data_IF_395214123744
#
_entry.id   IF_395214123744
#
_cell.length_a   1.000
_cell.length_b   1.000
_cell.length_c   1.000
_cell.angle_alpha   90.00
_cell.angle_beta   90.00
_cell.angle_gamma   90.00
#
_symmetry.space_group_name_H-M   'P 1'
#
loop_
_entity.id
_entity.type
_entity.pdbx_description
1 polymer ?
#
# COMPACT_ATOMS: atom_id res chain seq x y z
N UNK A 1 60.84 -32.15 0.40
CA UNK A 1 60.20 -30.49 0.34
C UNK A 1 59.10 -30.40 -1.07
N UNK A 2 57.49 -30.51 -0.73
CA UNK A 2 56.35 -29.83 -1.80
C UNK A 2 56.77 -30.25 -2.77
N UNK A 3 56.20 -31.45 -3.47
CA UNK A 3 54.33 -31.87 -3.50
C UNK A 3 53.40 -30.78 -4.19
N UNK A 4 53.36 -30.72 -5.21
CA UNK A 4 51.94 -31.29 -6.14
C UNK A 4 50.72 -30.31 -5.36
N UNK A 5 50.38 -29.25 -5.63
CA UNK A 5 49.20 -28.81 -5.61
C UNK A 5 48.97 -27.64 -6.12
N UNK A 6 48.56 -27.63 -7.41
CA UNK A 6 48.51 -26.34 -8.55
C UNK A 6 46.98 -26.84 -9.22
N UNK A 7 46.57 -27.58 -8.49
CA UNK A 7 45.29 -28.16 -9.44
C UNK A 7 43.80 -28.26 -9.00
N UNK A 8 43.70 -27.75 -7.31
CA UNK A 8 42.70 -27.82 -6.73
C UNK A 8 42.11 -26.40 -5.64
N UNK A 9 42.42 -25.50 -6.94
CA UNK A 9 42.17 -24.10 -6.66
C UNK A 9 41.13 -23.22 -7.25
N UNK A 10 40.84 -24.22 -8.03
CA UNK A 10 39.89 -23.29 -9.73
C UNK A 10 38.31 -23.23 -9.87
N UNK A 11 38.13 -24.76 -8.61
CA UNK A 11 37.06 -25.04 -8.67
C UNK A 11 36.21 -24.77 -7.61
N UNK A 12 36.30 -24.21 -6.59
CA UNK A 12 35.80 -23.56 -5.54
C UNK A 12 35.28 -22.59 -5.63
N UNK A 13 35.37 -21.72 -6.84
CA UNK A 13 34.95 -20.33 -6.61
C UNK A 13 34.01 -20.38 -8.14
N UNK A 14 33.63 -20.79 -8.32
CA UNK A 14 32.24 -20.90 -9.52
C UNK A 14 31.31 -21.84 -9.37
N UNK A 15 31.28 -22.24 -7.85
CA UNK A 15 29.81 -22.69 -7.78
C UNK A 15 29.39 -21.33 -7.46
N UNK A 16 28.86 -21.43 -9.12
CA UNK A 16 27.68 -20.31 -9.84
C UNK A 16 26.40 -21.11 -8.83
N UNK A 17 25.31 -20.27 -7.77
CA UNK A 17 24.84 -20.59 -7.31
C UNK A 17 23.40 -20.72 -8.42
N UNK A 18 23.12 -22.55 -8.93
CA UNK A 18 22.63 -22.92 -9.70
C UNK A 18 21.51 -22.29 -8.77
N UNK A 19 20.33 -21.59 -9.87
CA UNK A 19 19.19 -20.85 -9.30
C UNK A 19 18.38 -21.73 -8.57
N UNK A 20 18.06 -21.50 -7.34
CA UNK A 20 16.97 -22.67 -6.74
C UNK A 20 16.19 -22.80 -7.50
N UNK A 21 15.78 -24.23 -7.49
CA UNK A 21 14.74 -24.68 -8.57
C UNK A 21 13.28 -24.32 -8.13
N UNK A 22 12.57 -23.41 -8.88
CA UNK A 22 11.74 -22.40 -8.85
C UNK A 22 10.87 -23.52 -8.50
N UNK A 23 10.12 -23.23 -7.44
CA UNK A 23 8.74 -24.48 -6.64
C UNK A 23 8.15 -24.23 -7.71
N UNK A 24 7.80 -25.59 -7.94
CA UNK A 24 6.79 -26.34 -8.97
C UNK A 24 5.59 -25.67 -8.64
N UNK A 25 4.99 -25.40 -9.98
CA UNK A 25 3.31 -25.39 -10.22
C UNK A 25 2.50 -26.21 -9.28
N UNK A 26 2.55 -26.98 -8.64
CA UNK A 26 1.69 -27.71 -7.80
C UNK A 26 2.30 -27.56 -6.29
N UNK A 27 3.15 -27.28 -6.35
CA UNK A 27 3.83 -27.28 -4.89
C UNK A 27 3.35 -25.89 -4.99
N UNK A 28 3.35 -25.15 -5.57
CA UNK A 28 3.07 -23.39 -5.49
C UNK A 28 1.28 -23.32 -4.80
N UNK A 29 0.85 -23.46 -5.73
CA UNK A 29 -0.98 -24.28 -6.01
C UNK A 29 -0.95 -25.04 -4.37
N UNK A 30 -0.23 -26.06 -3.70
CA UNK A 30 -0.64 -26.46 -2.38
C UNK A 30 -0.53 -25.38 -1.81
N UNK A 31 0.53 -24.52 -1.45
CA UNK A 31 1.13 -23.49 -0.93
C UNK A 31 -0.34 -22.87 -0.36
N UNK A 32 -0.17 -22.22 -2.06
CA UNK A 32 -1.72 -21.14 -1.85
C UNK A 32 -2.79 -21.26 -1.17
N UNK A 33 -3.18 -23.12 -1.24
CA UNK A 33 -4.29 -23.97 -0.76
C UNK A 33 -4.02 -23.86 0.68
N UNK A 34 -2.86 -24.26 1.31
CA UNK A 34 -2.62 -24.53 2.77
C UNK A 34 -3.11 -23.23 3.26
N UNK A 35 -2.57 -21.61 2.93
CA UNK A 35 -2.77 -20.51 3.32
C UNK A 35 -4.64 -20.26 2.96
N UNK A 36 -5.10 -20.69 1.94
CA UNK A 36 -6.37 -20.71 2.46
C UNK A 36 -7.29 -21.20 3.29
N UNK A 37 -6.97 -22.33 3.26
CA UNK A 37 -7.45 -23.44 4.65
C UNK A 37 -7.39 -22.87 5.92
N UNK A 38 -6.16 -21.65 6.07
CA UNK A 38 -5.46 -21.32 7.27
C UNK A 38 -7.12 -20.88 7.89
N UNK A 39 -6.74 -20.81 9.27
CA UNK A 39 -7.73 -19.98 10.24
C UNK A 39 -7.90 -18.41 9.71
N UNK A 40 -8.75 -17.70 9.53
CA UNK A 40 -8.59 -16.11 9.37
C UNK A 40 -7.83 -15.52 10.04
N UNK A 41 -7.18 -15.69 11.14
CA UNK A 41 -6.00 -14.82 11.81
C UNK A 41 -4.61 -15.04 10.97
N UNK A 42 -4.40 -16.39 10.98
CA UNK A 42 -3.48 -17.19 10.37
C UNK A 42 -2.99 -16.89 8.48
N UNK A 43 -4.15 -16.57 8.40
CA UNK A 43 -3.78 -16.66 6.60
C UNK A 43 -3.01 -15.47 6.31
N UNK A 44 -2.88 -14.44 6.72
CA UNK A 44 -1.68 -13.34 6.48
C UNK A 44 -0.33 -14.24 6.39
N UNK A 45 -0.38 -14.36 8.05
CA UNK A 45 1.03 -15.21 8.22
C UNK A 45 1.35 -16.09 7.38
N UNK A 46 0.74 -16.90 6.85
CA UNK A 46 1.15 -18.12 6.10
C UNK A 46 1.41 -17.79 4.71
N UNK A 47 0.92 -16.40 3.88
CA UNK A 47 1.70 -16.03 3.15
C UNK A 47 2.60 -14.99 2.96
N UNK A 48 2.98 -14.56 4.40
CA UNK A 48 4.28 -13.62 4.67
C UNK A 48 5.42 -14.55 4.49
N UNK A 49 5.34 -16.17 5.27
CA UNK A 49 5.90 -17.09 5.09
C UNK A 49 6.36 -17.35 4.10
N UNK A 50 5.23 -17.35 2.76
CA UNK A 50 5.56 -17.92 1.62
C UNK A 50 6.96 -16.56 0.76
N UNK A 51 6.46 -15.66 0.94
CA UNK A 51 6.88 -14.50 0.66
C UNK A 51 8.82 -14.08 1.15
N UNK A 52 9.19 -14.91 1.92
CA UNK A 52 10.45 -14.99 2.47
C UNK A 52 11.05 -16.51 1.58
N UNK A 53 10.41 -16.99 0.99
CA UNK A 53 11.10 -18.12 0.44
C UNK A 53 11.84 -17.38 -1.16
N UNK A 54 13.19 -17.92 -1.46
CA UNK A 54 13.96 -17.56 -2.29
C UNK A 54 13.48 -18.25 -4.09
N UNK A 55 12.98 -19.25 -3.78
CA UNK A 55 12.65 -20.29 -4.70
C UNK A 55 11.06 -19.76 -5.58
N UNK A 56 10.52 -18.67 -5.36
CA UNK A 56 9.45 -18.54 -6.00
C UNK A 56 9.91 -17.85 -7.47
N UNK A 57 8.81 -18.12 -8.46
CA UNK A 57 9.12 -17.28 -9.54
C UNK A 57 8.59 -16.36 -9.63
N UNK A 58 9.34 -15.00 -10.42
CA UNK A 58 8.61 -13.84 -10.38
C UNK A 58 7.19 -13.56 -10.43
N UNK A 59 6.34 -14.50 -11.28
CA UNK A 59 4.95 -14.04 -11.38
C UNK A 59 4.18 -14.86 -9.93
N UNK A 60 5.01 -16.30 -9.37
CA UNK A 60 4.47 -16.78 -8.48
C UNK A 60 4.93 -15.77 -7.00
N UNK A 61 5.70 -15.04 -7.05
CA UNK A 61 6.39 -13.95 -6.07
C UNK A 61 5.33 -12.79 -6.49
N UNK A 62 4.57 -12.44 -7.54
CA UNK A 62 3.88 -11.18 -7.41
C UNK A 62 2.38 -11.57 -6.92
N UNK A 63 2.23 -12.72 -7.33
CA UNK A 63 0.43 -13.56 -7.17
C UNK A 63 0.36 -13.70 -5.40
N UNK A 64 1.13 -14.05 -5.10
CA UNK A 64 1.87 -13.89 -3.53
C UNK A 64 1.61 -12.96 -2.48
N UNK A 65 2.34 -12.24 -3.44
CA UNK A 65 2.21 -10.52 -2.50
C UNK A 65 0.96 -9.57 -2.57
N UNK A 66 0.49 -9.96 -3.85
CA UNK A 66 -1.33 -9.78 -4.17
C UNK A 66 -2.28 -10.08 -3.70
N UNK A 67 -2.54 -11.49 -3.31
CA UNK A 67 -2.88 -12.09 -2.50
C UNK A 67 -2.67 -11.79 -0.79
N UNK A 68 -1.72 -11.23 -0.78
CA UNK A 68 -1.42 -10.93 1.00
C UNK A 68 -1.48 -9.27 0.99
N UNK A 69 -1.52 -8.41 0.33
CA UNK A 69 -2.40 -7.18 0.43
C UNK A 69 -3.59 -7.34 0.53
N UNK A 70 -4.35 -8.51 -0.38
CA UNK A 70 -5.89 -8.04 -0.22
C UNK A 70 -6.69 -8.93 0.49
N UNK A 71 -5.73 -9.92 1.56
CA UNK A 71 -5.93 -10.44 2.78
C UNK A 71 -6.07 -10.01 3.87
N UNK A 72 -4.77 -8.99 3.73
CA UNK A 72 -4.72 -8.07 5.13
C UNK A 72 -6.23 -7.69 5.24
N UNK A 73 -6.39 -6.61 3.92
CA UNK A 73 -7.83 -5.75 4.22
C UNK A 73 -9.24 -6.56 4.60
N UNK A 74 -9.05 -8.00 3.72
CA UNK A 74 -10.50 -8.47 4.68
C UNK A 74 -10.50 -9.65 5.28
N UNK A 75 -9.26 -10.29 5.81
CA UNK A 75 -9.24 -11.08 6.99
C UNK A 75 -8.99 -10.29 8.42
N UNK A 76 -9.02 -8.78 8.30
CA UNK A 76 -8.97 -8.51 9.54
C UNK A 76 -7.47 -8.29 10.35
N UNK A 77 -6.69 -8.07 9.87
CA UNK A 77 -5.18 -8.47 10.43
C UNK A 77 -5.32 -6.57 10.52
N UNK A 78 -4.79 -5.67 9.06
CA UNK A 78 -4.80 -4.08 9.47
C UNK A 78 -4.59 -3.37 7.73
N UNK A 79 -5.84 -2.75 7.47
CA UNK A 79 -6.38 -1.82 6.40
C UNK A 79 -5.16 -1.29 6.01
N UNK A 80 -4.21 -0.38 6.94
CA UNK A 80 -3.45 0.00 7.54
C UNK A 80 -1.97 -0.67 6.62
N UNK A 81 -1.76 -2.02 7.19
CA UNK A 81 -1.06 -2.73 6.75
C UNK A 81 -1.61 -3.35 5.06
N UNK A 82 -2.44 -3.36 4.64
CA UNK A 82 -2.86 -3.92 3.15
C UNK A 82 -2.21 -2.40 2.46
N UNK A 83 -2.77 -1.25 2.53
CA UNK A 83 -2.37 -0.18 1.64
C UNK A 83 -0.63 -0.07 1.60
N UNK A 84 -0.16 -0.92 2.34
CA UNK A 84 1.58 -0.69 2.72
C UNK A 84 2.35 -1.92 1.82
N UNK A 85 1.40 -2.82 1.57
CA UNK A 85 1.78 -3.99 1.36
C UNK A 85 1.14 -4.18 -0.39
N UNK A 86 0.35 -2.77 -1.10
CA UNK A 86 0.11 -2.49 -2.01
C UNK A 86 1.24 -1.61 -2.52
N UNK A 87 1.84 -1.43 -1.69
CA UNK A 87 2.55 -0.09 -2.32
C UNK A 87 4.11 -0.76 -2.60
N UNK A 88 4.07 -1.64 -1.51
CA UNK A 88 5.65 -2.70 -1.75
C UNK A 88 5.03 -2.92 -3.01
N UNK A 89 4.20 -3.53 -3.44
CA UNK A 89 3.82 -4.43 -4.47
C UNK A 89 4.34 -3.61 -5.98
N UNK A 90 3.49 -2.31 -5.71
CA UNK A 90 3.44 -1.40 -6.86
C UNK A 90 5.21 -1.08 -7.23
N UNK A 91 6.27 -0.81 -6.00
CA UNK A 91 7.41 -0.42 -6.29
C UNK A 91 8.36 -1.33 -6.73
N UNK A 92 7.68 -2.76 -6.42
CA UNK A 92 8.42 -4.29 -6.64
C UNK A 92 8.09 -4.28 -8.93
N UNK A 93 6.65 -4.23 -8.75
CA UNK A 93 6.35 -3.83 -9.82
C UNK A 93 5.89 -2.94 -10.92
N UNK A 94 6.46 -2.03 -11.04
CA UNK A 94 6.08 -0.86 -11.85
C UNK A 94 5.82 -0.58 -13.32
N UNK A 95 6.17 -1.45 -13.57
CA UNK A 95 5.94 -2.42 -15.95
C UNK A 95 4.54 -2.98 -15.81
N UNK A 96 4.50 -3.71 -14.48
CA UNK A 96 2.40 -4.35 -14.94
C UNK A 96 1.53 -3.58 -14.57
N UNK A 97 1.03 -2.74 -15.23
CA UNK A 97 0.27 -1.52 -15.27
C UNK A 97 -1.28 -2.38 -15.57
N UNK A 98 -1.28 -3.29 -16.81
CA UNK A 98 -2.71 -4.12 -16.69
C UNK A 98 -3.16 -4.52 -16.00
N UNK A 99 -2.35 -4.84 -14.88
CA UNK A 99 -3.28 -5.46 -13.32
C UNK A 99 -3.68 -4.58 -12.85
N UNK A 100 -3.61 -3.00 -12.96
CA UNK A 100 -3.86 -2.43 -12.65
C UNK A 100 -5.40 -1.64 -12.24
N UNK A 101 -5.91 -2.31 -12.83
CA UNK A 101 -7.49 -1.92 -13.04
C UNK A 101 -8.35 -2.57 -11.54
N UNK A 102 -8.07 -3.55 -11.67
CA UNK A 102 -8.85 -3.99 -10.31
C UNK A 102 -8.05 -3.79 -9.08
N UNK A 103 -6.82 -4.14 -9.14
CA UNK A 103 -5.52 -3.35 -8.18
C UNK A 103 -6.00 -1.92 -7.10
N UNK A 104 -6.44 -0.94 -8.12
CA UNK A 104 -6.75 0.29 -8.03
C UNK A 104 -8.09 -0.03 -6.59
N UNK A 105 -9.18 -0.82 -7.27
CA UNK A 105 -10.37 -1.22 -6.69
C UNK A 105 -9.90 -1.42 -4.79
N UNK A 106 -8.96 -2.12 -4.87
CA UNK A 106 -8.84 -2.76 -3.50
C UNK A 106 -7.84 -1.93 -2.80
N UNK A 107 -6.97 -1.41 -3.73
CA UNK A 107 -6.07 -0.15 -3.02
C UNK A 107 -7.26 1.04 -2.80
N UNK A 108 -8.18 1.03 -3.37
CA UNK A 108 -9.01 2.03 -3.06
C UNK A 108 -10.12 2.25 -2.31
N UNK A 109 -10.44 0.91 -1.90
CA UNK A 109 -11.05 0.43 -0.68
C UNK A 109 -10.43 0.42 0.63
N UNK A 110 -9.27 -0.22 0.70
CA UNK A 110 -8.19 0.27 1.44
C UNK A 110 -7.97 1.26 1.85
N UNK A 111 -7.35 2.03 1.09
CA UNK A 111 -7.17 3.29 1.32
C UNK A 111 -8.90 4.16 2.02
N UNK A 112 -9.74 4.29 1.39
CA UNK A 112 -11.07 4.54 2.26
C UNK A 112 -11.46 3.83 3.41
N UNK A 113 -10.86 2.43 3.96
CA UNK A 113 -11.25 2.23 5.27
C UNK A 113 -9.87 2.69 6.33
N UNK A 114 -9.03 2.24 5.57
CA UNK A 114 -7.98 3.14 6.32
C UNK A 114 -7.85 4.18 6.75
N UNK A 115 -8.61 5.17 5.89
CA UNK A 115 -8.69 6.55 6.21
C UNK A 115 -10.20 6.78 6.85
N UNK A 116 -10.98 5.87 7.19
CA UNK A 116 -12.28 6.78 8.05
C UNK A 116 -11.14 6.24 9.61
N UNK A 117 -10.16 5.53 10.10
CA UNK A 117 -9.87 5.52 10.92
C UNK A 117 -8.78 6.47 10.95
N UNK A 118 -8.10 7.38 9.71
CA UNK A 118 -7.72 9.02 10.03
C UNK A 118 -8.22 10.17 10.01
N UNK A 119 -9.48 9.75 9.88
CA UNK A 119 -10.70 11.23 10.18
C UNK A 119 -10.73 10.92 11.16
N UNK A 120 -10.83 10.33 12.22
CA UNK A 120 -10.87 9.93 13.44
C UNK A 120 -9.52 11.17 14.04
N UNK A 121 -8.25 11.31 13.57
CA UNK A 121 -7.61 12.08 14.12
C UNK A 121 -7.05 13.10 13.58
N UNK A 122 -8.15 13.64 12.55
CA UNK A 122 -8.15 15.03 11.70
C UNK A 122 -8.66 15.73 12.67
N UNK A 123 -7.54 16.62 13.25
CA UNK A 123 -7.87 17.59 13.93
C UNK A 123 -8.97 19.06 13.93
N UNK A 124 -9.59 19.09 12.46
CA UNK A 124 -10.93 19.79 12.07
C UNK A 124 -11.17 19.48 10.54
N UNK A 125 -12.40 20.13 10.77
CA UNK A 125 -13.78 19.59 9.39
C UNK A 125 -12.76 20.03 7.85
N UNK A 126 -11.53 20.87 8.18
CA UNK A 126 -10.91 21.24 6.49
C UNK A 126 -9.97 19.91 6.41
N UNK A 127 -9.19 19.69 7.50
CA UNK A 127 -8.35 18.14 7.61
C UNK A 127 -8.67 16.93 7.14
N UNK A 128 -10.31 16.89 7.71
CA UNK A 128 -11.50 16.22 7.63
C UNK A 128 -11.58 15.84 6.06
N UNK A 129 -11.95 16.93 5.13
CA UNK A 129 -12.37 16.87 4.00
C UNK A 129 -11.46 16.86 2.89
N UNK A 130 -9.94 17.37 3.56
CA UNK A 130 -8.62 17.17 2.60
C UNK A 130 -8.41 15.53 2.67
N UNK A 131 -8.22 14.96 3.78
CA UNK A 131 -7.81 13.31 3.86
C UNK A 131 -9.46 12.61 3.23
N UNK A 132 -10.70 13.03 2.74
CA UNK A 132 -11.31 12.40 2.34
C UNK A 132 -11.79 12.23 0.94
N UNK A 133 -11.02 13.25 0.46
CA UNK A 133 -11.02 13.73 -1.09
C UNK A 133 -9.85 13.09 -1.33
N UNK A 134 -8.76 12.69 -0.28
CA UNK A 134 -7.26 11.86 -1.10
C UNK A 134 -7.95 10.03 -0.65
N UNK A 135 -8.63 10.11 0.22
CA UNK A 135 -9.29 8.69 0.34
C UNK A 135 -9.98 8.33 -1.03
N UNK A 136 -10.54 9.27 -1.14
CA UNK A 136 -11.84 9.13 -2.68
C UNK A 136 -11.07 9.24 -4.18
N UNK A 137 -9.78 9.37 -3.94
CA UNK A 137 -8.87 9.30 -5.48
C UNK A 137 -9.22 10.82 -5.79
N UNK A 138 -9.76 11.50 -5.74
CA UNK A 138 -9.75 13.07 -5.82
C UNK A 138 -8.45 14.00 -5.55
N UNK A 139 -7.49 13.44 -5.90
CA UNK A 139 -6.03 13.87 -5.18
C UNK A 139 -5.58 14.98 -5.61
N UNK A 140 -5.99 16.08 -6.82
CA UNK A 140 -5.60 17.31 -7.81
C UNK A 140 -6.87 18.09 -6.49
N UNK A 141 -8.26 17.53 -6.18
CA UNK A 141 -8.90 18.61 -5.75
C UNK A 141 -8.44 18.58 -4.31
N UNK A 142 -7.65 17.36 -3.65
CA UNK A 142 -7.32 16.96 -2.05
C UNK A 142 -5.93 18.10 -2.20
N UNK A 143 -5.30 18.49 -3.23
CA UNK A 143 -4.05 18.97 -2.77
C UNK A 143 -4.07 20.67 -3.11
N UNK A 144 -5.28 20.98 -4.18
CA UNK A 144 -5.64 22.15 -4.49
C UNK A 144 -6.69 23.18 -2.65
N UNK A 145 -6.98 21.90 -2.17
CA UNK A 145 -7.62 22.31 -0.92
C UNK A 145 -6.58 22.24 0.27
N UNK A 146 -5.79 21.43 0.28
CA UNK A 146 -4.19 21.68 1.54
C UNK A 146 -4.01 22.44 0.67
N UNK A 147 -3.27 23.21 -0.30
CA UNK A 147 -2.66 24.82 -0.65
C UNK A 147 -3.68 25.79 -0.41
N UNK A 148 -4.78 25.61 -0.23
CA UNK A 148 -5.37 26.65 0.11
C UNK A 148 -6.08 26.98 1.48
N UNK A 149 -5.75 26.20 2.29
CA UNK A 149 -6.32 25.55 3.90
C UNK A 149 -4.96 26.25 4.77
N UNK A 150 -3.55 26.16 4.23
CA UNK A 150 -2.25 25.90 5.15
C UNK A 150 -2.10 25.46 5.85
N UNK A 151 -2.84 24.12 5.93
CA UNK A 151 -3.20 23.41 7.05
C UNK A 151 -1.97 22.43 6.93
N UNK A 152 -1.18 21.33 8.22
CA UNK A 152 -0.72 20.77 8.51
C UNK A 152 -1.07 19.33 8.48
N UNK A 153 -1.61 18.47 7.42
CA UNK A 153 -2.18 17.18 7.79
C UNK A 153 -1.49 16.25 8.29
N UNK A 154 -1.85 14.97 9.17
CA UNK A 154 -1.32 14.00 9.61
C UNK A 154 -0.13 13.77 8.76
N UNK A 155 0.97 12.87 9.57
CA UNK A 155 2.25 12.55 8.89
C UNK A 155 1.64 11.31 7.84
N UNK A 156 0.75 10.54 8.03
CA UNK A 156 0.57 9.36 7.39
C UNK A 156 0.07 9.88 6.20
N UNK A 157 -1.04 11.34 5.60
CA UNK A 157 -1.27 11.53 4.75
C UNK A 157 -0.08 12.36 3.82
N UNK A 158 0.70 12.83 4.44
CA UNK A 158 1.39 13.68 3.54
C UNK A 158 2.64 12.04 3.63
N UNK A 159 3.12 11.24 4.05
CA UNK A 159 3.78 9.86 3.69
C UNK A 159 2.87 9.34 2.03
N UNK A 160 1.42 9.85 2.90
CA UNK A 160 1.22 8.66 0.88
C UNK A 160 1.28 9.34 -0.30
N UNK A 161 1.14 10.72 0.27
CA UNK A 161 1.02 11.96 -0.99
C UNK A 161 2.46 12.15 -1.62
N UNK A 162 3.39 11.58 -0.81
CA UNK A 162 4.80 11.85 -1.36
C UNK A 162 4.90 10.31 -1.72
N UNK A 163 4.56 9.23 -1.26
CA UNK A 163 4.81 7.83 -2.40
C UNK A 163 3.51 8.11 -3.20
N UNK A 164 3.06 8.34 -3.70
CA UNK A 164 1.96 8.61 -4.58
C UNK A 164 3.09 9.82 -5.74
N UNK A 165 3.94 10.75 -5.31
CA UNK A 165 4.69 11.18 -6.20
C UNK A 165 3.93 12.65 -6.68
N UNK A 166 2.84 13.63 -5.55
CA UNK A 166 2.14 14.48 -5.84
C UNK A 166 2.87 15.63 -4.74
N UNK A 167 3.68 14.93 -3.73
CA UNK A 167 4.55 16.10 -2.43
C UNK A 167 6.03 15.49 -3.22
N UNK A 168 6.82 16.34 -3.65
CA UNK A 168 8.49 16.44 -3.56
C UNK A 168 9.79 16.89 -3.12
N UNK A 169 10.36 16.41 -2.67
CA UNK A 169 11.66 17.43 -2.38
C UNK A 169 11.35 18.57 -2.50
N UNK A 170 11.78 19.47 -1.28
CA UNK A 170 11.81 21.44 -1.22
C UNK A 170 12.39 21.72 -2.54
N UNK A 171 13.08 21.21 -3.06
CA UNK A 171 13.99 21.74 -3.94
C UNK A 171 13.64 21.16 -5.57
N UNK A 172 12.92 19.69 -5.59
CA UNK A 172 12.01 20.34 -6.87
C UNK A 172 10.92 20.64 -6.88
N UNK A 173 10.33 21.56 -5.79
CA UNK A 173 8.67 22.14 -5.59
C UNK A 173 8.31 22.99 -6.48
N UNK A 174 7.03 23.48 -6.85
CA UNK A 174 6.56 24.23 -7.29
C UNK A 174 5.91 25.43 -6.20
N UNK A 175 5.56 24.91 -4.95
CA UNK A 175 4.74 25.45 -4.19
C UNK A 175 5.37 25.84 -2.71
N UNK A 176 5.16 26.79 -1.83
CA UNK A 176 5.59 27.50 -0.94
C UNK A 176 5.17 26.61 0.23
N UNK A 177 4.15 26.08 -0.22
CA UNK A 177 3.83 25.14 1.09
C UNK A 177 4.22 24.11 1.48
N UNK A 178 4.93 23.85 2.82
CA UNK A 178 5.70 22.60 3.44
C UNK A 178 5.05 21.59 4.08
N UNK A 179 6.19 20.61 3.87
CA UNK A 179 5.26 19.16 4.64
C UNK A 179 6.33 18.35 5.24
N UNK A 180 6.10 17.61 6.48
CA UNK A 180 7.76 17.06 6.95
C UNK A 180 7.07 15.58 7.40
N UNK A 181 7.65 14.67 7.37
CA UNK A 181 7.41 13.32 7.99
C UNK A 181 8.75 12.97 8.48
N UNK A 182 8.49 12.40 9.28
CA UNK A 182 9.76 11.25 9.49
C UNK A 182 9.50 10.09 9.75
N UNK A 183 10.57 9.06 8.99
CA UNK A 183 10.22 7.67 8.72
C UNK A 183 11.40 6.44 9.03
N UNK A 184 11.56 6.30 9.74
CA UNK A 184 12.90 5.38 9.99
C UNK A 184 14.33 6.50 10.36
N UNK A 185 14.03 7.14 11.17
CA UNK A 185 14.47 8.51 11.87
C UNK A 185 15.45 9.39 10.49
N UNK A 186 14.86 9.05 9.16
CA UNK A 186 15.24 10.12 8.40
C UNK A 186 13.81 10.92 7.93
N UNK A 187 14.22 11.96 8.12
CA UNK A 187 13.56 13.41 8.10
C UNK A 187 12.85 13.60 6.53
N UNK A 188 11.52 13.53 6.32
CA UNK A 188 11.25 14.54 4.73
C UNK A 188 11.01 15.41 4.87
N UNK A 189 11.26 16.57 4.09
CA UNK A 189 11.00 17.73 3.70
C UNK A 189 11.01 17.95 2.33
N UNK A 190 9.16 18.29 2.14
CA UNK A 190 8.46 18.21 1.26
C UNK A 190 7.36 19.48 0.92
N UNK A 191 7.27 19.63 -0.29
CA UNK A 191 6.25 20.73 -1.09
C UNK A 191 5.52 19.93 -1.82
N UNK A 192 4.11 20.65 -2.99
CA UNK A 192 4.00 20.21 -3.77
C UNK A 192 4.48 20.39 -5.15
N UNK A 193 4.62 19.63 -5.62
CA UNK A 193 4.95 19.18 -6.93
C UNK A 193 4.97 20.25 -8.16
N UNK A 194 5.59 20.60 -9.01
CA UNK A 194 4.78 21.45 -10.87
C UNK A 194 3.86 20.53 -11.24
N UNK A 195 3.34 20.94 -11.59
CA UNK A 195 2.32 20.47 -12.77
C UNK A 195 2.74 20.16 -13.42
N UNK A 196 4.31 20.19 -14.28
CA UNK A 196 4.46 19.13 -15.06
C UNK A 196 5.51 17.99 -14.10
N UNK A 197 5.46 17.85 -13.59
CA UNK A 197 6.23 16.20 -12.93
C UNK A 197 4.84 15.92 -12.62
N UNK A 198 4.84 14.48 -13.65
CA UNK A 198 4.35 13.07 -13.77
C UNK A 198 4.33 12.25 -12.31
N UNK A 199 2.87 12.42 -11.41
CA UNK A 199 3.28 11.56 -10.46
C UNK A 199 3.56 10.02 -10.74
N UNK A 200 4.08 9.01 -9.54
CA UNK A 200 3.86 8.09 -9.64
C UNK A 200 3.03 7.63 -9.80
N UNK A 201 1.67 7.73 -9.02
CA UNK A 201 0.76 6.87 -8.99
C UNK A 201 -0.46 8.07 -9.88
N UNK A 202 -0.68 7.93 -11.27
CA UNK A 202 -2.16 8.61 -11.52
C UNK A 202 -3.45 8.94 -10.66
N UNK A 203 -3.56 10.03 -10.22
CA UNK A 203 -5.48 9.96 -9.55
C UNK A 203 -6.06 9.11 -10.29
N UNK A 204 -7.30 8.46 -9.26
CA UNK A 204 -8.01 7.39 -9.74
C UNK A 204 -9.17 8.00 -10.26
N UNK A 205 -9.58 9.23 -9.70
CA UNK A 205 -11.26 9.42 -10.07
C UNK A 205 -12.11 8.78 -10.11
N UNK A 206 -12.25 7.83 -9.53
CA UNK A 206 -13.13 6.86 -9.52
C UNK A 206 -14.44 6.77 -9.62
N UNK A 207 -15.02 7.93 -9.22
CA UNK A 207 -16.17 8.87 -9.63
C UNK A 207 -16.47 10.05 -10.39
N UNK A 208 -15.71 9.92 -11.48
CA UNK A 208 -15.44 11.31 -12.49
C UNK A 208 -17.10 11.25 -12.70
N UNK A 209 -17.62 12.84 -12.75
CA UNK A 209 -19.20 13.04 -12.96
C UNK A 209 -20.03 12.93 -12.24
N UNK A 210 -19.57 12.48 -10.76
CA UNK A 210 -20.42 12.39 -9.63
C UNK A 210 -20.01 13.69 -8.86
N UNK A 211 -20.85 14.48 -8.42
CA UNK A 211 -20.60 15.87 -7.40
C UNK A 211 -19.83 14.96 -6.18
N UNK A 212 -18.43 15.49 -5.71
CA UNK A 212 -17.83 14.20 -4.44
C UNK A 212 -18.03 14.99 -3.53
N UNK A 213 -18.92 15.98 -2.87
CA UNK A 213 -19.81 16.34 -1.85
C UNK A 213 -21.12 15.17 -1.67
N UNK A 214 -21.37 14.89 -2.79
CA UNK A 214 -22.18 13.59 -2.57
C UNK A 214 -21.73 12.61 -2.19
N UNK A 215 -20.71 11.80 -3.07
CA UNK A 215 -20.03 10.43 -2.73
C UNK A 215 -19.52 10.88 -1.15
N UNK A 216 -18.97 11.88 -0.69
CA UNK A 216 -18.33 12.23 0.34
C UNK A 216 -19.02 11.60 1.42
N UNK A 217 -21.10 12.08 0.91
CA UNK A 217 -21.78 11.74 2.71
C UNK A 217 -22.22 10.62 1.83
N UNK A 218 -22.60 9.82 1.12
CA UNK A 218 -22.69 8.47 0.80
C UNK A 218 -21.78 7.68 1.82
N UNK A 219 -20.58 7.76 1.42
CA UNK A 219 -19.22 6.89 2.05
C UNK A 219 -19.44 6.64 3.16
N UNK A 220 -19.52 8.54 3.69
CA UNK A 220 -19.27 8.51 5.24
C UNK A 220 -20.65 8.04 6.25
N UNK A 221 -21.33 8.13 5.55
CA UNK A 221 -23.12 7.14 5.60
C UNK A 221 -22.94 5.74 5.82
N UNK A 222 -22.41 4.68 5.25
CA UNK A 222 -22.28 3.34 4.81
C UNK A 222 -21.23 3.01 5.87
N UNK A 223 -20.21 3.74 6.36
CA UNK A 223 -19.24 3.88 6.98
C UNK A 223 -19.68 3.52 8.78
N UNK A 224 -20.95 4.49 8.82
CA UNK A 224 -20.84 4.67 10.52
C UNK A 224 -22.11 3.71 10.63
N UNK A 225 -23.03 3.08 9.31
CA UNK A 225 -23.54 2.03 8.89
C UNK A 225 -22.84 0.50 9.77
N UNK A 226 -22.07 0.55 8.94
CA UNK A 226 -21.16 -0.50 9.35
C UNK A 226 -20.50 -0.56 10.54
N UNK A 227 -20.12 0.49 11.18
CA UNK A 227 -19.74 0.36 12.69
C UNK A 227 -20.58 0.43 13.61
N UNK A 228 -21.77 0.94 13.59
CA UNK A 228 -22.90 0.31 14.25
C UNK A 228 -22.97 -1.16 14.35
N UNK A 229 -22.98 -1.58 12.90
CA UNK A 229 -23.17 -3.32 13.16
C UNK A 229 -22.28 -3.85 13.91
N UNK A 230 -21.19 -2.82 13.40
CA UNK A 230 -19.64 -3.99 14.38
C UNK A 230 -20.09 -3.70 15.93
N UNK A 231 -20.38 -2.57 16.24
CA UNK A 231 -20.50 -2.11 17.78
C UNK A 231 -21.69 -2.74 18.16
N UNK A 232 -22.42 -3.43 17.47
CA UNK A 232 -23.73 -4.41 17.93
C UNK A 232 -23.19 -5.83 17.70
N UNK A 233 -22.56 -6.30 16.71
CA UNK A 233 -21.98 -7.21 17.19
C UNK A 233 -21.03 -7.59 18.08
N UNK A 234 -20.31 -6.50 19.24
CA UNK A 234 -19.32 -6.96 19.99
C UNK A 234 -19.80 -7.14 21.06
N UNK A 235 -20.94 -6.20 20.86
CA UNK A 235 -21.96 -6.55 22.59
C UNK A 235 -22.61 -7.72 22.35
N UNK A 236 -22.87 -8.42 21.41
CA UNK A 236 -23.71 -9.44 21.22
C UNK A 236 -22.85 -10.61 21.68
N UNK A 237 -21.21 -10.77 21.43
CA UNK A 237 -19.98 -11.58 21.75
C UNK A 237 -19.93 -11.80 22.98
N UNK A 238 -19.94 -10.68 23.81
CA UNK A 238 -19.79 -10.81 25.32
C UNK A 238 -18.55 -10.44 25.74
N UNK A 239 -17.79 -9.82 24.83
CA UNK A 239 -16.48 -9.30 25.26
C UNK A 239 -16.62 -7.67 25.88
#
# INVERSE_FOLDING_TARGET
>A
MIRTAVFALSASLLALSAPAETLSKDAFTAEMNKARQAKEQYKTASLYWLLQRDDLSEGQRRYVELTYADWRGSSGDDLVGSVDAYFAYMDAHPNHISDSFYRLHDFRFGQYDATAERVFTATNYSDQYITDLWALGYWMDALGALQASNLRPNSTLIQDMHRTGYLCPEEQAASDARYMYTLNDVEYRLAICPSTHVPTFPSPQPWAGQAVQTVILEKNRALNERQAELKVARYASGD
#
